data_IF_154461474924
#
_entry.id   IF_154461474924
#
_cell.length_a   1.000
_cell.length_b   1.000
_cell.length_c   1.000
_cell.angle_alpha   90.00
_cell.angle_beta   90.00
_cell.angle_gamma   90.00
#
_symmetry.space_group_name_H-M   'P 1'
#
loop_
_entity.id
_entity.type
_entity.pdbx_description
1 polymer ?
#
# COMPACT_ATOMS: atom_id res chain seq x y z
N UNK A 1 14.07 23.61 -0.76
CA UNK A 1 13.78 23.44 -2.51
C UNK A 1 13.21 22.36 -2.50
N UNK A 2 13.81 21.33 -2.02
CA UNK A 2 13.07 20.33 -2.50
C UNK A 2 10.95 19.83 -2.09
N UNK A 3 10.44 20.19 -0.92
CA UNK A 3 9.39 20.09 -0.64
C UNK A 3 8.69 21.27 -1.46
N UNK A 4 9.12 22.33 -1.86
CA UNK A 4 8.74 23.58 -2.51
C UNK A 4 7.99 22.45 -4.35
N UNK A 5 9.26 22.16 -4.91
CA UNK A 5 9.03 21.25 -5.84
C UNK A 5 8.22 20.11 -6.36
N UNK A 6 8.21 19.79 -4.86
CA UNK A 6 7.06 18.76 -4.34
C UNK A 6 5.64 18.96 -4.76
N UNK A 7 5.30 20.06 -3.52
CA UNK A 7 3.85 20.71 -4.04
C UNK A 7 3.58 21.13 -5.00
N UNK A 8 4.57 21.82 -6.36
CA UNK A 8 4.83 22.35 -7.36
C UNK A 8 3.91 21.21 -8.43
N UNK A 9 5.04 19.75 -8.00
CA UNK A 9 4.59 18.41 -8.94
C UNK A 9 3.18 18.26 -8.71
N UNK A 10 2.22 18.29 -7.30
CA UNK A 10 1.40 18.11 -6.74
C UNK A 10 0.23 19.25 -7.85
N UNK A 11 0.54 20.27 -7.50
CA UNK A 11 -0.22 21.38 -7.88
C UNK A 11 -0.61 20.80 -9.66
N UNK A 12 0.18 20.77 -10.31
CA UNK A 12 0.61 20.42 -12.07
C UNK A 12 -0.80 19.24 -11.83
N UNK A 13 -0.25 18.41 -11.51
CA UNK A 13 -1.26 16.80 -11.34
C UNK A 13 -2.86 17.34 -10.86
N UNK A 14 -2.88 18.31 -11.05
CA UNK A 14 -4.25 18.30 -10.06
C UNK A 14 -4.67 19.16 -10.79
N UNK A 15 -4.23 20.30 -11.38
CA UNK A 15 -4.10 21.38 -12.69
C UNK A 15 -4.47 20.41 -14.20
N UNK A 16 -3.66 19.64 -14.82
CA UNK A 16 -4.14 18.83 -15.94
C UNK A 16 -4.95 17.59 -15.64
N UNK A 17 -5.23 17.19 -14.64
CA UNK A 17 -6.49 16.09 -14.32
C UNK A 17 -7.68 16.97 -14.56
N UNK A 18 -7.84 18.34 -14.16
CA UNK A 18 -9.13 19.07 -14.14
C UNK A 18 -9.14 19.92 -15.72
N UNK A 19 -8.39 20.18 -16.76
CA UNK A 19 -8.61 20.32 -17.99
C UNK A 19 -8.69 18.93 -18.75
N UNK A 20 -8.35 17.56 -17.84
CA UNK A 20 -8.50 16.47 -18.76
C UNK A 20 -7.46 16.12 -19.97
N UNK A 21 -6.75 16.58 -20.37
CA UNK A 21 -5.52 16.65 -20.92
C UNK A 21 -4.89 15.44 -20.63
N UNK A 22 -5.21 14.43 -20.89
CA UNK A 22 -4.33 12.93 -20.91
C UNK A 22 -2.68 12.99 -21.17
N UNK A 23 -3.00 13.35 -22.24
CA UNK A 23 -1.36 13.91 -23.24
C UNK A 23 -0.96 14.44 -22.39
N UNK A 24 -1.45 15.46 -21.79
CA UNK A 24 -0.30 16.16 -20.44
C UNK A 24 -0.14 15.36 -19.44
N UNK A 25 -0.59 14.79 -18.88
CA UNK A 25 -0.51 13.95 -17.69
C UNK A 25 0.01 12.70 -17.77
N UNK A 26 0.26 12.56 -19.08
CA UNK A 26 1.04 11.19 -19.56
C UNK A 26 2.42 11.85 -20.23
N UNK A 27 2.97 12.63 -20.35
CA UNK A 27 4.18 13.42 -20.48
C UNK A 27 4.72 13.97 -18.91
N UNK A 28 3.57 14.65 -18.04
CA UNK A 28 3.73 14.97 -16.83
C UNK A 28 4.52 13.39 -15.90
N UNK A 29 3.85 12.55 -16.14
CA UNK A 29 4.10 11.42 -15.45
C UNK A 29 5.86 11.25 -15.63
N UNK A 30 6.27 10.75 -17.19
CA UNK A 30 7.32 10.57 -17.47
C UNK A 30 8.72 11.39 -17.33
N UNK A 31 8.30 12.95 -17.15
CA UNK A 31 8.83 14.15 -16.46
C UNK A 31 9.07 13.47 -14.90
N UNK A 32 8.70 13.12 -14.36
CA UNK A 32 8.05 12.96 -12.90
C UNK A 32 9.01 11.61 -12.47
N UNK A 33 9.24 10.15 -13.48
CA UNK A 33 9.76 9.71 -13.62
C UNK A 33 11.33 9.98 -13.42
N UNK A 34 11.69 10.70 -14.54
CA UNK A 34 13.18 11.16 -14.89
C UNK A 34 13.96 11.87 -13.74
N UNK A 35 12.69 12.86 -12.91
CA UNK A 35 13.01 13.53 -11.78
C UNK A 35 13.42 13.06 -10.35
N UNK A 36 12.41 11.83 -10.41
CA UNK A 36 12.16 11.61 -8.55
C UNK A 36 12.26 10.14 -8.85
N UNK A 37 12.57 8.90 -9.54
CA UNK A 37 12.94 8.32 -9.36
C UNK A 37 14.00 7.69 -8.22
N UNK A 38 14.92 8.20 -9.18
CA UNK A 38 16.54 8.03 -8.58
C UNK A 38 17.08 8.69 -7.19
N UNK A 39 16.13 10.00 -7.06
CA UNK A 39 16.50 10.71 -6.50
C UNK A 39 16.00 10.54 -5.21
N UNK A 40 14.59 9.98 -4.88
CA UNK A 40 13.59 9.75 -3.78
C UNK A 40 12.63 9.37 -4.17
N UNK A 41 13.06 8.01 -4.05
CA UNK A 41 12.04 6.46 -5.10
C UNK A 41 10.44 6.76 -3.79
N UNK A 42 10.40 7.15 -2.75
CA UNK A 42 9.34 6.91 -2.09
C UNK A 42 8.26 8.28 -2.33
N UNK A 43 8.98 9.55 -2.44
CA UNK A 43 8.27 11.07 -3.28
C UNK A 43 7.94 10.59 -4.68
N UNK A 44 8.33 9.81 -5.69
CA UNK A 44 7.93 9.51 -6.39
C UNK A 44 6.76 9.00 -6.57
N UNK A 45 6.90 7.86 -5.61
CA UNK A 45 5.89 6.50 -5.73
C UNK A 45 4.46 7.33 -5.47
N UNK A 46 4.74 8.00 -4.25
CA UNK A 46 3.59 9.32 -3.85
C UNK A 46 3.27 9.82 -4.85
N UNK A 47 3.93 10.94 -5.54
CA UNK A 47 2.98 11.53 -6.47
C UNK A 47 2.52 10.79 -7.56
N UNK A 48 2.64 9.98 -8.04
CA UNK A 48 2.57 8.70 -9.01
C UNK A 48 1.28 8.24 -8.28
N UNK A 49 1.04 8.07 -7.56
CA UNK A 49 -0.45 7.71 -6.65
C UNK A 49 -1.28 8.63 -6.96
N UNK A 50 -0.91 9.88 -6.58
CA UNK A 50 -1.79 11.05 -6.92
C UNK A 50 -2.13 10.93 -8.32
N UNK A 51 -1.23 11.12 -9.05
CA UNK A 51 -1.75 10.98 -10.47
C UNK A 51 -3.23 10.06 -10.79
N UNK A 52 -2.08 8.76 -10.48
CA UNK A 52 -3.59 7.42 -10.94
C UNK A 52 -5.00 7.78 -10.39
N UNK A 53 -4.72 8.18 -8.84
CA UNK A 53 -6.19 8.40 -8.22
C UNK A 53 -6.51 9.93 -9.17
N UNK A 54 -6.16 10.68 -9.55
CA UNK A 54 -7.03 11.57 -10.13
C UNK A 54 -7.02 11.52 -11.43
N UNK A 55 -6.50 10.78 -12.12
CA UNK A 55 -6.93 10.14 -13.80
C UNK A 55 -8.01 9.09 -13.38
N UNK A 56 -8.46 8.14 -12.13
CA UNK A 56 -9.54 7.30 -11.81
C UNK A 56 -10.77 8.13 -11.64
N UNK A 57 -10.42 9.24 -11.38
CA UNK A 57 -12.06 10.26 -10.92
C UNK A 57 -12.65 11.15 -12.06
N UNK A 58 -12.12 10.71 -13.55
CA UNK A 58 -12.62 11.33 -14.73
C UNK A 58 -13.63 10.27 -15.08
N UNK A 59 -14.90 10.88 -15.28
CA UNK A 59 -15.69 10.06 -15.52
C UNK A 59 -16.19 9.67 -16.93
N UNK A 60 -15.44 10.76 -17.35
CA UNK A 60 -16.92 10.86 -19.03
C UNK A 60 -16.07 9.65 -19.85
N UNK A 61 -14.65 8.90 -19.33
CA UNK A 61 -14.11 8.40 -20.60
C UNK A 61 -13.19 7.31 -19.84
N UNK A 62 -14.52 6.89 -19.36
CA UNK A 62 -13.81 5.34 -17.68
C UNK A 62 -12.92 4.09 -18.38
N UNK A 63 -13.60 4.18 -19.68
CA UNK A 63 -12.33 3.04 -20.43
C UNK A 63 -10.73 3.02 -20.38
N UNK A 64 -10.84 4.59 -20.93
CA UNK A 64 -9.23 5.09 -21.86
C UNK A 64 -8.87 5.19 -20.25
N UNK A 65 -8.97 5.98 -19.36
CA UNK A 65 -8.12 6.59 -18.28
C UNK A 65 -8.19 5.39 -17.22
N UNK A 66 -9.31 3.94 -17.49
CA UNK A 66 -8.86 2.79 -16.40
C UNK A 66 -7.87 2.32 -17.29
N UNK A 67 -7.29 2.07 -18.48
CA UNK A 67 -6.27 1.44 -18.81
C UNK A 67 -5.08 2.05 -18.82
N UNK A 68 -4.82 3.65 -18.53
CA UNK A 68 -3.60 4.33 -18.45
C UNK A 68 -3.37 4.33 -16.87
N UNK A 69 -4.63 4.27 -15.91
CA UNK A 69 -3.98 4.25 -14.79
C UNK A 69 -3.60 3.12 -14.51
N UNK A 70 -4.22 1.80 -14.99
CA UNK A 70 -3.69 0.46 -14.33
C UNK A 70 -1.99 0.55 -15.11
N UNK A 71 -1.92 1.16 -15.78
CA UNK A 71 -0.68 0.86 -16.67
C UNK A 71 0.44 1.45 -15.71
N UNK A 72 0.30 3.25 -15.61
CA UNK A 72 1.22 3.10 -14.72
C UNK A 72 1.07 2.65 -12.96
N UNK A 73 -0.29 2.30 -12.47
CA UNK A 73 0.11 1.39 -10.97
C UNK A 73 1.12 0.49 -11.57
N UNK A 74 0.56 -0.50 -12.26
CA UNK A 74 1.62 -1.60 -12.77
C UNK A 74 2.95 -1.71 -12.46
N UNK A 75 3.23 -0.39 -13.36
CA UNK A 75 5.34 0.31 -13.85
C UNK A 75 5.32 0.34 -12.32
N UNK A 76 4.68 1.56 -11.82
CA UNK A 76 4.90 2.16 -10.33
C UNK A 76 5.32 0.52 -9.24
N UNK A 77 4.89 -0.27 -9.51
CA UNK A 77 4.57 -1.67 -8.85
C UNK A 77 6.05 -2.44 -8.99
N UNK A 78 6.43 -2.66 -10.41
CA UNK A 78 7.48 -3.39 -10.87
C UNK A 78 8.74 -2.77 -10.84
N UNK A 79 9.04 -1.00 -10.25
CA UNK A 79 10.02 -0.47 -11.05
C UNK A 79 10.25 -0.33 -9.60
N UNK A 80 9.76 0.27 -8.65
CA UNK A 80 10.25 0.61 -6.84
C UNK A 80 9.67 0.06 -5.81
N UNK A 81 11.24 -0.53 -5.78
CA UNK A 81 11.44 -1.30 -4.81
C UNK A 81 11.27 -0.97 -3.31
N UNK A 82 10.54 -1.33 -2.33
CA UNK A 82 10.64 -0.78 -1.00
C UNK A 82 9.47 0.30 -0.47
N UNK A 83 8.96 0.61 -1.45
CA UNK A 83 7.70 1.76 -1.38
C UNK A 83 6.72 1.61 -0.27
N UNK A 84 6.30 2.93 0.45
CA UNK A 84 5.86 3.04 1.57
C UNK A 84 4.31 1.98 1.32
N UNK A 85 3.90 0.66 2.53
CA UNK A 85 2.93 -0.46 1.94
C UNK A 85 1.88 0.90 2.23
N UNK A 86 1.66 1.79 2.56
CA UNK A 86 0.00 2.52 2.19
C UNK A 86 -0.31 3.37 0.66
N UNK A 87 1.09 3.45 0.21
CA UNK A 87 1.10 3.76 -1.46
C UNK A 87 1.02 2.57 -1.94
N UNK A 88 1.71 1.40 -1.85
CA UNK A 88 1.41 -0.23 -2.77
C UNK A 88 0.27 -0.38 -2.62
N UNK A 89 -0.57 -0.12 -1.72
CA UNK A 89 -1.89 -0.77 -1.14
C UNK A 89 -3.10 0.14 -1.87
N UNK A 90 -2.00 1.50 -2.17
CA UNK A 90 -3.33 2.42 -2.98
C UNK A 90 -3.14 2.68 -4.55
N UNK A 91 -1.70 1.79 -4.73
CA UNK A 91 -1.94 1.54 -6.42
C UNK A 91 -2.69 -0.15 -6.55
N UNK A 92 -2.44 -0.78 -5.77
CA UNK A 92 -2.93 -2.08 -5.68
C UNK A 92 -4.39 -2.22 -6.06
N UNK A 93 -5.18 -1.21 -5.65
CA UNK A 93 -6.65 -0.99 -5.87
C UNK A 93 -6.73 -0.46 -7.55
N UNK A 94 -5.43 -0.26 -8.39
CA UNK A 94 -5.70 -0.18 -9.46
C UNK A 94 -5.32 -1.14 -10.75
N UNK A 95 -4.94 -2.02 -10.38
CA UNK A 95 -4.16 -3.82 -10.63
C UNK A 95 -6.05 -4.36 -10.43
N UNK A 96 -6.42 -4.23 -11.60
CA UNK A 96 -8.24 -4.77 -11.46
C UNK A 96 -8.12 -6.22 -12.48
N UNK A 97 -8.43 -7.31 -12.17
CA UNK A 97 -9.16 -8.08 -13.28
C UNK A 97 -9.52 -7.81 -14.08
N UNK A 98 -9.18 -8.51 -15.21
CA UNK A 98 -9.38 -7.66 -16.82
C UNK A 98 -10.61 -7.88 -17.04
N UNK A 99 -11.74 -9.31 -16.85
CA UNK A 99 -12.65 -9.46 -17.37
C UNK A 99 -14.27 -8.89 -16.70
N UNK A 100 -13.75 -7.61 -15.99
CA UNK A 100 -14.87 -6.51 -15.47
C UNK A 100 -15.04 -5.52 -17.11
N UNK A 101 -13.50 -6.06 -18.45
CA UNK A 101 -14.15 -5.12 -19.14
C UNK A 101 -13.45 -6.06 -20.34
N UNK A 102 -14.59 -6.67 -20.55
CA UNK A 102 -14.71 -7.54 -22.22
C UNK A 102 -13.70 -6.69 -23.42
N UNK A 103 -13.66 -5.70 -23.65
CA UNK A 103 -13.01 -4.87 -24.77
C UNK A 103 -11.75 -4.63 -24.38
N UNK A 104 -11.18 -5.02 -23.57
CA UNK A 104 -9.50 -4.84 -23.36
C UNK A 104 -8.89 -6.13 -23.99
N UNK A 105 -8.33 -5.61 -25.14
CA UNK A 105 -7.36 -6.85 -26.30
C UNK A 105 -6.03 -7.26 -25.35
N UNK A 106 -5.38 -8.39 -24.69
CA UNK A 106 -4.56 -8.45 -24.42
C UNK A 106 -3.67 -8.27 -25.07
N UNK A 107 -2.39 -8.38 -24.65
CA UNK A 107 -1.24 -7.66 -25.07
C UNK A 107 -0.86 -8.97 -26.32
N UNK A 108 0.02 -9.03 -28.22
CA UNK A 108 -0.51 -10.10 -28.69
C UNK A 108 0.43 -11.19 -28.42
N UNK A 109 0.88 -11.22 -27.53
CA UNK A 109 2.29 -11.84 -27.07
C UNK A 109 1.94 -12.36 -25.76
N UNK A 110 0.71 -11.96 -24.54
CA UNK A 110 0.42 -12.42 -23.51
C UNK A 110 -0.83 -12.90 -23.25
N UNK A 111 -0.82 -15.00 -22.71
CA UNK A 111 -1.96 -15.23 -22.54
C UNK A 111 -2.85 -14.65 -21.25
N UNK A 112 -3.90 -14.48 -21.23
CA UNK A 112 -4.80 -14.04 -19.27
C UNK A 112 -4.67 -14.78 -18.77
N UNK A 113 -3.49 -16.07 -18.60
CA UNK A 113 -2.87 -16.69 -17.15
C UNK A 113 -1.90 -15.91 -16.99
N UNK A 114 -0.96 -15.54 -18.04
CA UNK A 114 0.55 -15.10 -17.50
C UNK A 114 -0.17 -13.36 -17.09
N UNK A 115 -1.15 -13.07 -17.49
CA UNK A 115 -1.09 -11.54 -17.01
C UNK A 115 -2.28 -11.89 -15.33
N UNK A 116 -2.73 -12.65 -15.44
CA UNK A 116 -3.77 -12.79 -14.27
C UNK A 116 -2.75 -13.48 -13.35
N UNK A 117 -1.67 -14.21 -13.39
CA UNK A 117 -0.20 -14.86 -12.50
C UNK A 117 0.21 -13.73 -12.43
N UNK A 118 1.03 -12.67 -12.73
CA UNK A 118 1.34 -11.20 -12.84
C UNK A 118 0.63 -10.21 -11.87
N UNK A 119 -0.78 -10.32 -12.14
CA UNK A 119 -1.39 -9.25 -11.07
C UNK A 119 -1.90 -9.91 -9.89
N UNK A 120 -1.96 -11.17 -9.62
CA UNK A 120 -2.33 -11.93 -8.29
C UNK A 120 -0.54 -12.15 -7.58
N UNK A 121 0.48 -12.40 -8.12
CA UNK A 121 1.40 -12.00 -7.95
C UNK A 121 1.91 -11.06 -6.58
N UNK A 122 1.38 -9.54 -7.24
CA UNK A 122 1.61 -8.40 -6.45
C UNK A 122 1.14 -8.27 -5.56
N UNK A 123 -0.55 -8.80 -5.94
CA UNK A 123 -1.46 -9.10 -4.25
C UNK A 123 -0.93 -9.72 -3.46
N UNK A 124 -0.34 -10.62 -3.59
CA UNK A 124 0.11 -12.17 -2.81
C UNK A 124 1.08 -11.40 -2.11
N UNK A 125 2.50 -10.88 -2.92
CA UNK A 125 3.63 -10.14 -2.54
C UNK A 125 3.52 -8.88 -1.46
N UNK A 126 2.47 -7.98 -1.92
CA UNK A 126 2.32 -7.26 -0.84
C UNK A 126 1.62 -7.32 0.25
N UNK A 127 0.93 -8.38 0.12
CA UNK A 127 0.42 -9.05 1.47
C UNK A 127 1.40 -9.59 2.55
N UNK A 128 1.95 -10.77 1.75
CA UNK A 128 3.79 -10.88 2.37
C UNK A 128 4.26 -9.93 3.01
N UNK A 129 4.64 -8.65 2.24
CA UNK A 129 5.66 -7.79 2.91
C UNK A 129 4.53 -7.00 4.05
N UNK A 130 3.47 -7.16 3.86
CA UNK A 130 2.41 -6.44 5.02
C UNK A 130 2.64 -7.52 5.99
N UNK A 131 2.59 -8.43 6.34
CA UNK A 131 2.73 -9.53 7.38
C UNK A 131 4.22 -9.32 7.71
N UNK A 132 4.93 -9.66 7.15
CA UNK A 132 6.82 -9.58 7.54
C UNK A 132 6.83 -8.05 8.04
N UNK A 133 5.96 -7.23 7.90
CA UNK A 133 6.21 -5.70 8.82
C UNK A 133 5.31 -5.77 10.33
N UNK A 134 4.49 -6.69 10.38
CA UNK A 134 3.76 -6.84 11.60
C UNK A 134 4.55 -7.65 12.74
N UNK A 135 5.06 -6.75 13.56
CA UNK A 135 5.42 -7.54 14.74
C UNK A 135 4.57 -8.29 15.24
N UNK A 136 4.28 -9.23 15.63
CA UNK A 136 3.76 -10.52 16.16
C UNK A 136 3.57 -10.73 17.68
N UNK A 137 4.49 -9.53 18.26
CA UNK A 137 4.63 -10.19 19.49
C UNK A 137 4.22 -8.61 20.68
N UNK A 138 3.87 -7.44 19.29
CA UNK A 138 3.04 -5.99 19.79
C UNK A 138 2.15 -6.56 20.73
N UNK A 139 1.78 -5.54 21.85
CA UNK A 139 1.24 -5.92 22.42
C UNK A 139 0.40 -4.24 22.64
N UNK A 140 -0.92 -4.28 22.22
CA UNK A 140 -2.28 -2.60 21.89
C UNK A 140 -2.20 -2.59 23.69
N UNK A 141 -1.89 -3.06 24.39
CA UNK A 141 -2.22 -2.64 25.94
C UNK A 141 -0.63 -2.08 26.12
N UNK A 142 0.21 -2.51 25.50
CA UNK A 142 1.53 -1.77 26.04
C UNK A 142 1.60 -0.20 25.41
N UNK A 143 0.99 0.96 26.28
CA UNK A 143 0.72 2.30 25.56
C UNK A 143 1.92 2.68 25.74
N UNK A 144 2.14 3.71 25.11
CA UNK A 144 3.70 5.21 25.23
C UNK A 144 2.57 5.83 26.25
N UNK A 145 3.69 6.73 27.02
CA UNK A 145 3.22 7.10 27.95
C UNK A 145 2.38 8.24 27.35
N UNK A 146 1.53 8.95 28.31
CA UNK A 146 1.36 10.94 27.32
C UNK A 146 2.69 11.74 27.53
N UNK A 147 3.08 11.50 28.70
CA UNK A 147 3.73 12.67 29.51
C UNK A 147 4.93 11.90 30.25
N UNK A 148 5.76 11.90 30.33
CA UNK A 148 7.07 11.04 31.11
C UNK A 148 7.32 12.07 32.06
N UNK A 149 7.34 11.11 33.34
CA UNK A 149 7.88 11.89 34.65
C UNK A 149 9.59 11.79 34.81
N UNK A 150 9.59 12.80 35.39
CA UNK A 150 11.01 13.29 35.21
C UNK A 150 11.33 11.95 36.73
N UNK A 151 12.51 11.99 37.07
CA UNK A 151 12.78 11.42 38.48
C UNK A 151 12.14 11.81 39.60
N UNK A 152 12.03 10.55 40.56
CA UNK A 152 11.07 11.13 41.28
C UNK A 152 11.94 12.31 42.46
N UNK A 153 13.31 11.97 42.63
CA UNK A 153 14.32 12.87 43.49
C UNK A 153 14.08 14.39 43.12
N UNK A 154 13.59 15.16 41.42
CA UNK A 154 13.52 16.12 41.08
C UNK A 154 12.51 16.55 41.74
N UNK A 155 10.90 15.93 42.15
CA UNK A 155 9.90 16.39 43.05
C UNK A 155 9.03 17.28 41.81
N UNK A 156 8.86 17.29 40.32
CA UNK A 156 9.25 17.72 39.36
C UNK A 156 7.72 17.35 38.54
N UNK A 157 6.46 17.94 38.23
CA UNK A 157 5.70 17.19 37.61
C UNK A 157 5.98 16.46 36.20
N UNK A 158 5.37 15.89 35.69
CA UNK A 158 5.23 15.22 34.57
C UNK A 158 5.24 16.14 33.23
N UNK A 159 6.13 16.25 32.35
CA UNK A 159 6.16 17.03 31.49
C UNK A 159 6.97 17.98 31.39
N UNK A 160 7.71 18.46 32.52
CA UNK A 160 8.87 19.50 32.63
C UNK A 160 9.33 19.66 31.85
N UNK A 161 9.72 20.62 31.21
CA UNK A 161 11.34 20.87 30.33
C UNK A 161 12.32 20.20 31.09
N UNK A 162 13.15 19.19 30.06
CA UNK A 162 14.41 18.44 30.61
C UNK A 162 15.09 20.15 31.78
N UNK A 163 15.71 21.57 31.16
CA UNK A 163 16.25 22.67 31.29
C UNK A 163 15.59 22.52 32.51
N UNK A 164 14.69 22.61 33.20
CA UNK A 164 14.48 22.19 34.77
C UNK A 164 14.49 21.36 35.49
N UNK A 165 15.30 20.38 35.34
CA UNK A 165 15.73 19.32 36.30
C UNK A 165 17.38 20.13 37.03
N UNK A 166 18.04 20.75 37.39
CA UNK A 166 19.28 21.43 37.80
C UNK A 166 20.58 20.17 37.61
N UNK A 167 19.91 18.96 38.29
CA UNK A 167 20.92 17.91 38.31
C UNK A 167 21.30 17.69 37.10
N UNK A 168 22.40 17.36 36.80
CA UNK A 168 22.80 16.96 35.06
C UNK A 168 22.58 15.85 34.81
N UNK A 169 22.89 15.08 35.90
CA UNK A 169 22.76 13.21 35.39
C UNK A 169 21.39 12.86 35.63
N UNK A 170 20.76 13.57 36.59
CA UNK A 170 19.06 13.27 36.70
C UNK A 170 18.37 14.02 35.10
N UNK A 171 18.82 15.06 34.75
CA UNK A 171 18.42 15.32 33.28
C UNK A 171 19.22 14.56 32.26
N UNK A 172 19.83 14.21 32.06
CA UNK A 172 20.52 12.76 31.43
C UNK A 172 19.42 11.82 31.21
N UNK A 173 19.02 11.14 32.69
CA UNK A 173 18.48 10.35 32.74
C UNK A 173 17.16 10.39 32.44
N UNK A 174 16.28 11.55 32.44
CA UNK A 174 14.89 12.06 32.40
C UNK A 174 14.98 12.08 30.25
N UNK A 175 16.23 12.83 29.78
CA UNK A 175 16.27 12.93 28.51
C UNK A 175 16.10 11.35 28.00
N UNK A 176 16.89 10.67 28.44
CA UNK A 176 16.96 9.12 27.28
C UNK A 176 15.54 8.26 27.96
N UNK A 177 14.74 8.97 28.99
CA UNK A 177 13.78 8.20 29.25
C UNK A 177 12.40 8.70 28.47
N UNK A 178 12.56 9.88 27.55
CA UNK A 178 11.49 11.07 27.24
C UNK A 178 11.59 10.11 25.36
N UNK A 179 13.27 9.89 25.20
CA UNK A 179 13.41 9.77 23.68
C UNK A 179 13.04 8.32 23.65
N UNK A 180 13.27 7.18 24.65
CA UNK A 180 12.78 6.06 25.00
C UNK A 180 11.16 5.88 24.53
N UNK A 181 10.62 6.66 25.31
CA UNK A 181 8.80 6.95 25.04
C UNK A 181 8.74 7.41 23.77
N UNK A 182 9.40 8.60 22.92
CA UNK A 182 9.43 8.83 21.74
C UNK A 182 8.95 7.78 20.85
N UNK A 183 10.29 6.85 20.44
CA UNK A 183 10.48 5.46 19.82
C UNK A 183 9.54 4.47 19.83
N UNK A 184 9.36 4.33 21.04
CA UNK A 184 8.17 3.68 21.34
C UNK A 184 6.46 4.02 21.14
N UNK A 185 6.22 5.36 21.00
CA UNK A 185 4.96 5.91 20.39
C UNK A 185 5.07 5.84 18.97
N UNK A 186 6.33 6.08 18.35
CA UNK A 186 6.32 5.91 16.59
C UNK A 186 6.16 4.76 16.49
N UNK A 187 7.24 3.61 17.34
CA UNK A 187 6.49 2.30 16.78
C UNK A 187 4.95 1.62 17.04
N UNK A 188 4.61 2.03 18.68
CA UNK A 188 3.09 1.92 18.66
C UNK A 188 2.03 2.37 17.49
N UNK A 189 2.51 3.83 17.26
CA UNK A 189 1.75 4.05 16.12
C UNK A 189 1.98 3.17 14.61
N UNK A 190 2.57 2.59 14.11
CA UNK A 190 3.56 1.93 13.27
C UNK A 190 2.42 0.60 13.25
N UNK A 191 2.65 -0.19 14.20
CA UNK A 191 2.02 -1.29 14.15
C UNK A 191 0.72 -1.09 14.28
N UNK A 192 -0.02 0.13 14.87
CA UNK A 192 -1.46 0.03 15.20
C UNK A 192 -1.83 0.19 13.44
N UNK A 193 -1.36 1.14 12.99
CA UNK A 193 -1.77 1.06 11.45
C UNK A 193 -1.52 0.41 10.64
N UNK A 194 -0.86 -0.42 10.62
CA UNK A 194 0.08 -1.85 9.77
C UNK A 194 -1.37 -2.85 10.12
N UNK A 195 -1.80 -3.08 11.70
CA UNK A 195 -3.05 -3.87 11.71
C UNK A 195 -3.94 -3.52 11.07
N UNK A 196 -4.39 -2.16 11.39
CA UNK A 196 -5.80 -1.43 10.34
C UNK A 196 -5.34 -1.80 9.33
N UNK A 197 -4.24 -1.84 8.51
CA UNK A 197 -4.26 -1.87 7.15
C UNK A 197 -4.38 -3.45 6.57
N UNK A 198 -4.22 -4.37 7.36
CA UNK A 198 -4.25 -5.61 7.21
C UNK A 198 -5.49 -5.98 7.39
N UNK A 199 -6.37 -5.56 8.37
CA UNK A 199 -7.77 -5.85 7.98
C UNK A 199 -8.92 -5.12 7.41
N UNK A 200 -8.64 -4.03 6.28
CA UNK A 200 -9.00 -3.69 5.16
C UNK A 200 -8.58 -4.32 4.13
N UNK A 201 -7.22 -4.65 3.81
CA UNK A 201 -6.80 -5.51 2.60
C UNK A 201 -6.89 -6.45 2.42
N UNK A 202 -7.31 -7.34 3.98
CA UNK A 202 -7.59 -9.13 3.32
C UNK A 202 -9.08 -9.32 2.90
N UNK A 203 -9.87 -8.38 2.72
CA UNK A 203 -11.02 -8.18 2.03
C UNK A 203 -11.06 -8.04 0.89
N UNK A 204 -9.59 -6.81 0.50
CA UNK A 204 -9.36 -6.46 -0.74
C UNK A 204 -8.45 -7.55 -1.95
N UNK A 205 -7.64 -8.33 -0.77
CA UNK A 205 -6.78 -9.25 -1.55
C UNK A 205 -7.72 -10.58 -1.95
N UNK A 206 -8.85 -11.40 -0.82
CA UNK A 206 -9.82 -11.99 -0.92
C UNK A 206 -10.39 -11.84 -2.24
N UNK A 207 -11.66 -10.67 -2.25
CA UNK A 207 -12.21 -10.48 -3.55
C UNK A 207 -11.37 -10.51 -4.81
N UNK A 208 -10.07 -10.05 -4.78
CA UNK A 208 -9.60 -9.95 -5.89
C UNK A 208 -8.72 -11.69 -6.89
N UNK A 209 -8.84 -12.10 -5.92
CA UNK A 209 -8.28 -13.50 -5.90
C UNK A 209 -9.27 -14.69 -6.31
N UNK A 210 -10.62 -14.35 -5.33
CA UNK A 210 -11.56 -14.77 -5.83
C UNK A 210 -12.01 -14.40 -7.25
N UNK A 211 -12.36 -13.35 -7.47
CA UNK A 211 -12.90 -13.08 -9.20
C UNK A 211 -12.04 -13.35 -10.09
N UNK A 212 -10.47 -13.15 -9.88
CA UNK A 212 -9.51 -13.41 -10.79
C UNK A 212 -9.18 -14.83 -10.91
N UNK A 213 -9.29 -15.56 -10.23
CA UNK A 213 -9.21 -17.45 -10.11
C UNK A 213 -10.65 -17.77 -10.08
N UNK A 214 -12.01 -17.40 -10.05
CA UNK A 214 -13.37 -17.81 -10.45
C UNK A 214 -13.53 -17.84 -11.97
N UNK A 215 -12.56 -17.15 -12.64
CA UNK A 215 -12.81 -16.96 -14.32
C UNK A 215 -11.96 -17.82 -15.29
N UNK A 216 -12.91 -18.96 -16.12
CA UNK A 216 -11.89 -19.20 -17.23
C UNK A 216 -10.44 -19.06 -17.33
N UNK A 217 -9.55 -19.36 -17.50
CA UNK A 217 -9.12 -21.01 -17.41
C UNK A 217 -8.82 -21.17 -15.85
N UNK A 218 -9.73 -22.11 -15.00
CA UNK A 218 -10.15 -22.45 -13.73
C UNK A 218 -8.46 -22.75 -13.56
N UNK A 219 -8.12 -22.20 -12.22
CA UNK A 219 -6.17 -22.54 -11.86
C UNK A 219 -6.08 -23.02 -10.85
N UNK A 220 -6.99 -23.83 -10.02
CA UNK A 220 -6.73 -24.29 -8.42
C UNK A 220 -5.23 -24.53 -7.88
N UNK A 221 -4.75 -24.96 -9.05
CA UNK A 221 -3.56 -25.40 -8.63
C UNK A 221 -2.76 -24.66 -8.28
N UNK A 222 -2.58 -23.35 -9.15
CA UNK A 222 -1.56 -22.28 -9.10
C UNK A 222 -2.16 -21.35 -8.13
N UNK A 223 -3.43 -20.99 -7.52
CA UNK A 223 -3.91 -20.63 -6.53
C UNK A 223 -3.63 -21.00 -5.23
N UNK A 224 -3.49 -22.30 -5.19
CA UNK A 224 -3.49 -22.90 -3.67
C UNK A 224 -1.54 -23.04 -3.38
N UNK A 225 -0.99 -22.66 -4.83
CA UNK A 225 0.74 -22.58 -4.50
C UNK A 225 0.64 -21.31 -3.99
N UNK A 226 -0.14 -20.16 -4.69
CA UNK A 226 0.24 -18.58 -3.97
C UNK A 226 -0.17 -18.25 -3.04
N UNK A 227 -0.99 -19.15 -2.45
CA UNK A 227 -1.96 -18.87 -0.90
C UNK A 227 -1.08 -19.90 0.11
N UNK A 228 -0.43 -20.79 -0.26
CA UNK A 228 0.87 -21.70 0.58
C UNK A 228 2.00 -20.77 0.78
N UNK A 229 2.44 -19.81 -0.14
CA UNK A 229 4.16 -19.91 -0.51
C UNK A 229 3.50 -18.30 0.26
N UNK A 230 2.53 -17.56 0.10
CA UNK A 230 2.71 -16.05 0.21
C UNK A 230 1.38 -15.79 1.82
N UNK A 231 0.67 -16.46 1.88
CA UNK A 231 -0.47 -16.04 2.82
C UNK A 231 -0.78 -17.01 4.04
N UNK A 232 0.35 -16.76 5.48
CA UNK A 232 0.29 -17.32 6.45
C UNK A 232 -0.92 -17.38 7.53
N UNK A 233 -2.22 -16.74 6.95
CA UNK A 233 -3.29 -16.70 7.64
C UNK A 233 -4.42 -18.13 6.82
N UNK A 234 -4.47 -19.33 7.59
CA UNK A 234 -5.32 -20.30 7.09
C UNK A 234 -6.11 -20.03 6.69
N UNK A 235 -7.32 -19.46 7.81
CA UNK A 235 -8.66 -18.69 7.65
C UNK A 235 -8.66 -18.08 6.20
N UNK A 236 -8.15 -17.37 5.92
CA UNK A 236 -8.19 -16.08 4.93
C UNK A 236 -7.98 -17.50 3.33
N UNK A 237 -7.10 -18.18 3.96
CA UNK A 237 -6.36 -19.31 2.49
C UNK A 237 -7.84 -20.02 2.42
N UNK A 238 -8.42 -20.30 3.23
CA UNK A 238 -9.54 -21.68 3.40
C UNK A 238 -10.84 -21.22 2.58
N UNK A 239 -11.04 -19.66 2.49
CA UNK A 239 -12.09 -19.04 2.55
C UNK A 239 -11.89 -18.66 0.93
N UNK A 240 -11.19 -18.31 0.72
CA UNK A 240 -10.48 -17.80 -0.82
C UNK A 240 -10.27 -19.38 -1.81
N UNK A 241 -10.68 -20.38 -1.50
CA UNK A 241 -10.30 -21.88 -2.26
C UNK A 241 -11.16 -21.92 -2.12
N UNK A 242 -12.56 -22.15 -1.41
CA UNK A 242 -13.98 -22.74 -1.08
C UNK A 242 -14.40 -21.88 -1.92
N UNK A 243 -14.26 -20.43 -2.09
CA UNK A 243 -15.19 -19.72 -2.67
C UNK A 243 -14.88 -19.64 -4.24
N UNK A 244 -14.09 -19.67 -4.88
CA UNK A 244 -13.01 -20.37 -6.04
C UNK A 244 -14.00 -21.11 -6.54
N UNK A 245 -13.76 -22.55 -5.74
CA UNK A 245 -14.26 -23.61 -5.94
C UNK A 245 -15.62 -24.11 -6.33
N UNK A 246 -16.36 -22.98 -5.73
CA UNK A 246 -17.85 -23.23 -5.02
C UNK A 246 -18.11 -21.98 -6.77
N UNK A 247 -17.75 -21.18 -6.99
CA UNK A 247 -18.23 -20.41 -8.15
C UNK A 247 -17.82 -21.09 -9.72
N UNK A 248 -16.57 -22.02 -9.43
CA UNK A 248 -16.58 -22.43 -10.28
C UNK A 248 -17.02 -23.68 -10.97
N UNK A 249 -17.72 -24.55 -10.00
CA UNK A 249 -18.94 -25.65 -10.34
C UNK A 249 -20.47 -25.08 -10.54
N UNK A 250 -20.12 -23.54 -10.14
CA UNK A 250 -21.90 -23.06 -10.52
C UNK A 250 -21.49 -22.85 -12.33
N UNK A 251 -20.46 -22.26 -12.84
CA UNK A 251 -20.23 -22.05 -13.77
C UNK A 251 -20.50 -23.05 -14.58
N UNK A 252 -19.75 -24.43 -14.21
CA UNK A 252 -19.57 -25.66 -15.16
C UNK A 252 -20.84 -26.06 -15.17
N UNK A 253 -22.08 -25.86 -14.38
CA UNK A 253 -23.23 -26.68 -14.07
C UNK A 253 -24.48 -25.91 -15.12
N UNK A 254 -24.23 -24.73 -15.93
CA UNK A 254 -24.67 -23.70 -16.37
C UNK A 254 -24.34 -24.13 -18.03
#
# INVERSE_FOLDING_TARGET
MEAQEYEQSLNQIQSLAKSRDLQSLERFAEEMESKWIRKKPELYARLMLHLVDNLSSVIAEYSKYRATTEKYAIQLLDKVDGMPLDVEFGLLRYVRHELEDQTVKLPDDKSLNQVRRQKARRWVDAWKRLNDAIDKDWDPEDLPEESVAPPDATRLPSGVAPEEIDDPMLRAEYEAAIETNRQKNEEYKKQYRLRKLKKRFSRKIEKFLVTAYSTPPYNMQELGKYLRDYVDDEELRARILEAVASNAAQEQGK
#
